data_IF_349451349300
#
_entry.id   IF_349451349300
#
_cell.length_a   1.000
_cell.length_b   1.000
_cell.length_c   1.000
_cell.angle_alpha   90.00
_cell.angle_beta   90.00
_cell.angle_gamma   90.00
#
_symmetry.space_group_name_H-M   'P 1'
#
loop_
_entity.id
_entity.type
_entity.pdbx_description
1 polymer ?
#
# COMPACT_ATOMS: atom_id res chain seq x y z
N UNK A 1 37.00 2.79 21.81
CA UNK A 1 35.64 3.40 21.30
C UNK A 1 36.21 4.43 20.65
N UNK A 2 37.35 4.78 19.92
CA UNK A 2 37.60 6.21 19.43
C UNK A 2 37.34 5.92 17.87
N UNK A 3 37.92 4.84 17.53
CA UNK A 3 37.77 4.26 15.72
C UNK A 3 36.68 4.55 15.09
N UNK A 4 35.36 3.92 15.91
CA UNK A 4 33.52 4.31 15.38
C UNK A 4 33.84 5.38 15.01
N UNK A 5 33.99 6.77 15.88
CA UNK A 5 33.65 8.28 15.57
C UNK A 5 34.33 8.64 14.20
N UNK A 6 35.40 8.35 14.17
CA UNK A 6 36.17 8.55 12.66
C UNK A 6 35.44 8.32 11.98
N UNK A 7 34.69 7.28 11.41
CA UNK A 7 34.26 6.14 10.26
C UNK A 7 33.07 7.15 10.77
N UNK A 8 32.14 7.13 11.22
CA UNK A 8 30.65 8.08 10.91
C UNK A 8 31.17 9.64 10.50
N UNK A 9 32.64 10.03 10.51
CA UNK A 9 32.43 11.32 10.92
C UNK A 9 32.93 11.53 8.89
N UNK A 10 33.59 10.33 8.54
CA UNK A 10 34.27 10.16 7.27
C UNK A 10 33.14 9.59 6.06
N UNK A 11 32.11 9.09 6.64
CA UNK A 11 31.00 8.87 6.01
C UNK A 11 30.33 9.94 5.94
N UNK A 12 29.85 11.12 6.91
CA UNK A 12 29.41 12.42 6.29
C UNK A 12 30.15 13.33 5.48
N UNK A 13 31.67 13.14 5.52
CA UNK A 13 32.08 14.17 4.54
C UNK A 13 32.04 13.55 3.21
N UNK A 14 32.52 12.09 2.44
CA UNK A 14 32.11 11.50 1.63
C UNK A 14 30.80 11.32 0.63
N UNK A 15 29.32 11.51 1.39
CA UNK A 15 28.08 12.26 1.23
C UNK A 15 28.28 13.36 0.66
N UNK A 16 29.28 14.33 0.28
CA UNK A 16 29.14 15.76 0.31
C UNK A 16 29.23 15.89 -1.06
N UNK A 17 30.00 14.95 -2.34
CA UNK A 17 29.80 14.58 -3.84
C UNK A 17 28.70 13.65 -3.99
N UNK A 18 27.74 13.23 -4.05
CA UNK A 18 26.55 13.46 -4.43
C UNK A 18 25.76 13.99 -5.04
N UNK A 19 25.46 14.67 -6.08
CA UNK A 19 24.39 15.09 -6.74
C UNK A 19 23.26 14.39 -6.93
N UNK A 20 22.54 13.47 -5.88
CA UNK A 20 21.24 13.08 -6.11
C UNK A 20 20.15 13.96 -6.41
N UNK A 21 19.56 14.74 -7.47
CA UNK A 21 18.47 15.19 -8.00
C UNK A 21 17.99 14.76 -7.97
N UNK A 22 17.21 14.19 -6.44
CA UNK A 22 15.49 13.63 -6.01
C UNK A 22 14.39 14.02 -6.88
N UNK A 23 14.08 14.35 -8.21
CA UNK A 23 12.89 15.18 -8.34
C UNK A 23 11.17 14.60 -7.65
N UNK A 24 11.21 15.51 -7.28
CA UNK A 24 9.69 15.38 -6.92
C UNK A 24 8.35 16.50 -7.59
N UNK A 25 9.24 16.57 -8.41
CA UNK A 25 8.23 17.97 -9.60
C UNK A 25 9.35 18.49 -10.11
N UNK A 26 9.08 19.40 -11.22
CA UNK A 26 9.33 20.83 -11.69
C UNK A 26 8.75 22.07 -12.21
N UNK A 27 8.90 23.30 -12.43
CA UNK A 27 8.57 24.39 -13.18
C UNK A 27 9.25 24.77 -14.33
N UNK A 28 8.61 24.75 -15.27
CA UNK A 28 9.15 25.64 -16.58
C UNK A 28 9.01 26.54 -17.78
N UNK A 29 9.44 26.79 -18.39
CA UNK A 29 8.51 27.73 -19.25
C UNK A 29 9.55 28.68 -20.27
N UNK A 30 9.02 29.55 -21.23
CA UNK A 30 9.53 30.37 -22.14
C UNK A 30 9.55 31.74 -21.84
N UNK A 31 10.17 32.78 -22.11
CA UNK A 31 9.99 33.78 -21.93
C UNK A 31 9.68 34.35 -22.78
N UNK A 32 9.09 35.60 -23.35
CA UNK A 32 8.83 36.31 -25.02
C UNK A 32 8.41 37.78 -24.08
N UNK A 33 8.87 38.35 -25.40
CA UNK A 33 8.00 39.96 -25.52
C UNK A 33 6.75 40.17 -26.22
N UNK A 34 6.28 41.28 -26.55
CA UNK A 34 5.32 41.70 -26.96
C UNK A 34 5.15 41.33 -29.03
N UNK A 35 6.48 41.02 -28.93
CA UNK A 35 6.54 40.57 -30.51
C UNK A 35 6.37 39.12 -30.78
N UNK A 36 6.16 38.28 -29.57
CA UNK A 36 6.26 36.94 -29.92
C UNK A 36 8.01 36.37 -29.53
N UNK A 37 8.94 37.39 -29.88
CA UNK A 37 10.39 36.87 -29.87
C UNK A 37 10.71 36.46 -28.58
N UNK A 38 12.04 35.57 -28.40
CA UNK A 38 12.16 35.03 -27.12
C UNK A 38 13.31 35.58 -26.13
N UNK A 39 12.78 35.71 -24.80
CA UNK A 39 14.15 36.71 -24.25
C UNK A 39 14.90 36.08 -23.26
N UNK A 40 16.52 36.11 -23.64
CA UNK A 40 17.68 35.48 -22.98
C UNK A 40 17.68 36.38 -21.92
N UNK A 41 18.24 36.22 -20.66
CA UNK A 41 18.78 36.80 -19.82
C UNK A 41 17.89 37.53 -18.81
N UNK A 42 16.60 37.10 -19.17
CA UNK A 42 15.59 37.39 -17.77
C UNK A 42 16.03 36.77 -16.33
N UNK A 43 15.94 37.32 -15.57
CA UNK A 43 16.08 36.89 -14.16
C UNK A 43 14.73 36.01 -14.06
N UNK A 44 14.24 34.54 -13.41
CA UNK A 44 13.00 34.07 -13.24
C UNK A 44 13.13 33.56 -11.45
N UNK A 45 12.38 34.27 -10.94
CA UNK A 45 12.50 33.88 -9.36
C UNK A 45 11.10 33.08 -9.10
N UNK A 46 11.76 32.21 -8.56
CA UNK A 46 10.34 31.19 -8.16
C UNK A 46 9.94 31.12 -6.71
N UNK A 47 8.90 31.14 -6.30
CA UNK A 47 8.52 31.32 -4.63
C UNK A 47 7.48 30.53 -4.08
N UNK A 48 8.19 29.40 -3.50
CA UNK A 48 6.94 28.77 -2.18
C UNK A 48 6.32 29.59 -1.74
N UNK A 49 4.92 29.84 -1.72
CA UNK A 49 4.04 30.59 -1.10
C UNK A 49 3.84 30.03 0.70
N UNK A 50 3.98 29.16 0.69
CA UNK A 50 3.95 28.70 2.24
C UNK A 50 5.44 28.58 2.77
N UNK A 51 6.88 28.28 2.65
CA UNK A 51 7.97 28.51 3.08
C UNK A 51 8.50 29.58 2.91
N UNK A 52 8.18 30.49 1.58
CA UNK A 52 8.70 31.64 1.41
C UNK A 52 10.24 31.47 0.85
N UNK A 53 10.62 30.20 0.41
CA UNK A 53 11.85 29.96 -0.45
C UNK A 53 11.68 29.96 -1.83
N UNK A 54 13.01 31.13 -2.00
CA UNK A 54 13.25 31.49 -3.57
C UNK A 54 13.87 30.77 -3.87
N UNK A 55 13.42 30.30 -5.47
CA UNK A 55 14.63 29.92 -6.58
C UNK A 55 14.76 30.63 -7.23
N UNK A 56 15.64 30.73 -8.28
CA UNK A 56 16.08 31.38 -8.98
C UNK A 56 16.90 30.99 -10.02
N UNK A 57 16.81 31.07 -11.66
CA UNK A 57 17.31 31.34 -12.62
C UNK A 57 17.47 32.31 -13.58
N UNK A 58 18.36 32.55 -14.59
CA UNK A 58 18.36 33.15 -15.53
C UNK A 58 17.85 32.37 -16.63
N UNK A 59 16.97 32.87 -18.16
CA UNK A 59 16.62 32.04 -18.92
C UNK A 59 17.84 32.14 -20.14
N UNK A 60 17.71 30.83 -20.26
CA UNK A 60 19.36 30.47 -21.50
C UNK A 60 18.81 31.23 -22.63
N UNK A 61 19.53 31.44 -24.00
CA UNK A 61 19.32 31.56 -25.06
C UNK A 61 18.22 31.22 -26.25
N UNK A 62 17.28 30.82 -25.71
CA UNK A 62 16.03 30.37 -26.42
C UNK A 62 15.17 30.89 -25.43
N UNK A 63 15.13 31.34 -24.37
CA UNK A 63 14.42 32.12 -23.49
C UNK A 63 13.51 31.32 -22.74
N UNK A 64 14.28 29.87 -22.46
CA UNK A 64 14.11 28.88 -21.93
C UNK A 64 14.37 29.24 -20.60
N UNK A 65 13.49 28.64 -19.62
CA UNK A 65 13.77 28.34 -17.68
C UNK A 65 13.37 26.85 -17.23
N UNK A 66 14.37 26.04 -16.35
CA UNK A 66 13.66 25.19 -15.94
C UNK A 66 13.85 24.73 -14.67
N UNK A 67 13.37 25.11 -13.53
CA UNK A 67 13.87 24.77 -12.21
C UNK A 67 13.43 23.13 -11.72
N UNK A 68 13.91 22.31 -11.52
CA UNK A 68 13.97 21.28 -11.13
C UNK A 68 13.62 20.47 -9.40
N UNK A 69 13.19 19.37 -9.08
CA UNK A 69 13.62 18.76 -7.88
C UNK A 69 12.46 20.15 -7.09
N UNK A 70 11.57 20.50 -7.38
CA UNK A 70 10.88 21.16 -6.68
C UNK A 70 9.82 20.63 -5.45
N UNK A 71 9.55 21.11 -4.52
CA UNK A 71 8.45 20.73 -3.66
C UNK A 71 7.32 20.55 -3.85
N UNK A 72 6.54 19.88 -3.81
CA UNK A 72 5.08 19.98 -3.62
C UNK A 72 4.78 21.33 -3.21
N UNK A 73 3.83 22.38 -3.88
CA UNK A 73 2.93 23.22 -3.11
C UNK A 73 2.80 24.22 -3.71
N UNK A 74 2.35 25.68 -3.39
CA UNK A 74 1.79 26.39 -4.36
C UNK A 74 2.97 27.27 -4.46
N UNK A 75 3.18 27.81 -5.57
CA UNK A 75 4.29 29.02 -6.05
C UNK A 75 3.83 30.33 -7.14
N UNK A 76 4.43 31.18 -6.15
CA UNK A 76 5.09 32.53 -7.06
C UNK A 76 6.04 32.54 -8.02
N UNK A 77 5.49 32.56 -9.51
CA UNK A 77 6.16 32.99 -10.58
C UNK A 77 7.01 33.91 -11.10
N UNK A 78 7.61 34.47 -10.77
CA UNK A 78 7.96 36.43 -11.15
C UNK A 78 9.25 36.67 -12.35
N UNK A 79 8.83 36.95 -13.53
CA UNK A 79 10.25 37.26 -14.46
C UNK A 79 10.69 38.78 -14.39
N UNK A 80 11.96 39.35 -14.43
CA UNK A 80 12.56 40.61 -14.52
C UNK A 80 13.77 40.70 -15.18
N UNK A 81 13.33 41.62 -16.14
CA UNK A 81 14.52 41.95 -17.11
C UNK A 81 14.70 43.33 -17.52
N UNK A 82 15.61 44.47 -17.73
CA UNK A 82 16.21 45.56 -17.90
C UNK A 82 15.37 46.22 -19.00
N UNK A 83 14.16 46.96 -19.17
CA UNK A 83 13.67 47.59 -20.65
C UNK A 83 12.47 46.43 -20.92
N UNK A 84 11.82 46.13 -19.58
CA UNK A 84 10.21 45.43 -19.36
C UNK A 84 9.99 45.75 -18.17
N UNK A 85 8.57 45.36 -18.37
CA UNK A 85 7.90 45.70 -16.91
C UNK A 85 7.89 43.99 -16.32
N UNK A 86 8.51 44.18 -14.78
CA UNK A 86 7.98 43.42 -14.05
C UNK A 86 6.71 42.25 -14.33
N UNK A 87 6.27 40.89 -14.48
CA UNK A 87 5.41 39.76 -14.52
C UNK A 87 5.74 39.36 -13.28
N UNK A 88 4.29 38.96 -12.41
CA UNK A 88 4.12 37.95 -11.69
C UNK A 88 3.34 37.03 -11.69
N UNK A 89 2.66 35.82 -11.68
CA UNK A 89 1.85 34.69 -11.74
C UNK A 89 1.80 34.31 -10.40
N UNK A 90 0.98 34.24 -9.77
CA UNK A 90 0.52 33.45 -8.08
C UNK A 90 -0.45 32.41 -8.21
N UNK A 91 -0.11 31.57 -7.29
CA UNK A 91 -1.01 30.41 -7.13
C UNK A 91 -1.13 29.61 -8.44
N UNK A 92 0.22 29.21 -8.78
CA UNK A 92 0.78 28.28 -9.59
C UNK A 92 1.23 26.57 -8.67
N UNK A 93 0.12 25.89 -8.53
CA UNK A 93 -0.20 24.85 -8.19
C UNK A 93 0.95 23.52 -8.48
N UNK A 94 1.83 23.25 -7.88
CA UNK A 94 3.10 22.01 -8.24
C UNK A 94 2.38 20.67 -7.68
N UNK A 95 2.09 19.54 -7.99
CA UNK A 95 1.49 18.62 -7.30
C UNK A 95 3.27 17.41 -7.91
N UNK A 96 2.95 16.28 -6.92
CA UNK A 96 4.01 15.47 -7.23
C UNK A 96 4.37 15.04 -8.20
N UNK A 97 5.25 14.28 -9.26
CA UNK A 97 5.07 13.99 -10.28
C UNK A 97 4.41 14.22 -11.18
N UNK A 98 4.24 16.03 -11.69
CA UNK A 98 3.08 16.38 -12.09
C UNK A 98 4.02 17.83 -12.50
N UNK A 99 4.87 18.22 -13.54
CA UNK A 99 5.73 19.22 -13.98
C UNK A 99 4.55 20.22 -14.36
N UNK A 100 5.28 21.72 -14.38
CA UNK A 100 3.94 22.14 -15.08
C UNK A 100 5.16 23.63 -15.59
N UNK A 101 4.07 23.94 -16.72
CA UNK A 101 4.54 25.06 -17.73
C UNK A 101 4.13 26.48 -17.43
N UNK A 102 4.81 27.16 -17.25
CA UNK A 102 4.02 28.88 -16.53
C UNK A 102 5.14 29.68 -17.63
N UNK A 103 4.76 30.16 -19.14
CA UNK A 103 5.07 30.88 -19.83
C UNK A 103 5.28 32.45 -19.39
N UNK A 104 5.82 33.64 -19.93
CA UNK A 104 5.82 34.83 -19.96
C UNK A 104 5.46 35.74 -20.97
N UNK A 105 5.04 36.45 -20.98
CA UNK A 105 4.82 37.55 -22.31
C UNK A 105 5.46 38.66 -21.55
N UNK A 106 6.87 39.29 -21.21
CA UNK A 106 6.70 40.76 -21.11
C UNK A 106 6.52 41.56 -22.24
N UNK A 107 6.10 42.94 -21.67
CA UNK A 107 5.76 44.13 -22.32
C UNK A 107 6.89 45.36 -21.55
N UNK A 108 7.24 46.11 -23.08
CA UNK A 108 8.42 47.33 -23.14
C UNK A 108 7.60 47.78 -21.96
N UNK A 109 8.76 48.49 -20.98
CA UNK A 109 8.56 49.34 -20.14
C UNK A 109 9.48 49.58 -18.59
N UNK A 110 9.22 50.15 -17.86
CA UNK A 110 10.01 50.23 -16.89
C UNK A 110 9.79 49.05 -15.79
N UNK A 111 10.50 48.18 -14.98
CA UNK A 111 11.03 47.25 -14.32
C UNK A 111 9.94 47.97 -12.86
N UNK A 112 9.91 48.92 -12.89
CA UNK A 112 9.15 49.11 -11.56
C UNK A 112 7.40 48.96 -11.53
N UNK A 113 6.87 49.03 -12.68
CA UNK A 113 5.39 48.61 -12.78
C UNK A 113 5.41 46.96 -13.39
N UNK A 114 4.82 46.70 -11.69
CA UNK A 114 4.31 45.26 -11.73
C UNK A 114 3.07 44.37 -12.34
N UNK A 115 3.21 43.63 -13.52
CA UNK A 115 1.43 42.90 -13.99
C UNK A 115 1.11 41.81 -13.09
N UNK A 116 0.34 41.48 -11.92
CA UNK A 116 0.19 40.22 -11.59
C UNK A 116 -1.23 39.52 -12.18
N UNK A 117 -0.47 38.77 -12.40
CA UNK A 117 -2.21 37.55 -12.64
C UNK A 117 -2.53 36.66 -11.64
N UNK A 118 -3.36 36.34 -11.62
CA UNK A 118 -3.79 35.10 -10.11
C UNK A 118 -4.41 34.04 -11.14
N UNK A 119 -3.67 32.92 -11.00
CA UNK A 119 -3.96 31.55 -11.95
C UNK A 119 -5.23 31.23 -10.97
N UNK A 120 -6.62 30.84 -11.78
CA UNK A 120 -7.84 30.31 -10.90
C UNK A 120 -8.10 29.25 -12.05
N UNK A 121 -7.68 29.41 -13.32
CA UNK A 121 -8.25 27.81 -13.84
C UNK A 121 -7.28 26.67 -13.49
N UNK A 122 -8.33 25.29 -13.79
CA UNK A 122 -7.85 24.38 -13.65
C UNK A 122 -6.46 24.50 -14.85
N UNK A 123 -5.48 23.90 -14.62
CA UNK A 123 -4.69 23.63 -15.79
C UNK A 123 -4.77 22.46 -15.98
N UNK A 124 -5.03 21.87 -17.35
CA UNK A 124 -5.13 20.88 -18.13
C UNK A 124 -3.59 20.40 -18.09
N UNK A 125 -3.41 19.58 -17.58
CA UNK A 125 -2.12 19.06 -17.56
C UNK A 125 -1.31 18.67 -19.12
N UNK A 126 -0.80 19.57 -19.54
CA UNK A 126 -0.12 19.44 -20.73
C UNK A 126 1.49 19.64 -21.15
N UNK A 127 1.95 19.59 -19.97
CA UNK A 127 3.66 19.32 -19.20
C UNK A 127 4.30 17.60 -19.82
N UNK A 128 3.19 16.43 -19.47
CA UNK A 128 3.11 15.77 -19.44
C UNK A 128 2.22 14.17 -20.04
N UNK A 129 2.12 13.51 -21.27
CA UNK A 129 1.17 12.78 -21.44
C UNK A 129 0.82 11.60 -20.52
N UNK A 130 0.86 11.43 -18.90
CA UNK A 130 0.44 10.33 -18.23
C UNK A 130 -0.78 10.45 -17.96
N UNK A 131 -1.30 9.10 -17.82
CA UNK A 131 -2.39 9.29 -17.44
C UNK A 131 -2.34 8.28 -15.88
N UNK A 132 -2.85 9.44 -15.17
CA UNK A 132 -2.70 9.14 -13.91
C UNK A 132 -3.58 9.95 -12.81
N UNK A 133 -3.87 10.23 -11.76
CA UNK A 133 -4.63 10.97 -11.09
C UNK A 133 -3.18 11.42 -9.59
N UNK A 134 -3.56 12.52 -9.39
CA UNK A 134 -2.88 12.98 -7.53
C UNK A 134 -4.08 12.41 -7.13
N UNK A 135 -3.65 12.02 -5.71
CA UNK A 135 -4.78 11.71 -4.59
C UNK A 135 -3.86 13.12 -3.21
N UNK A 136 -4.83 13.87 -3.53
CA UNK A 136 -4.73 15.22 -2.43
C UNK A 136 -4.39 14.64 -0.91
N UNK A 137 -3.96 15.45 -0.20
CA UNK A 137 -3.89 15.34 1.37
C UNK A 137 -5.15 15.22 2.22
N UNK A 138 -6.64 16.05 1.26
CA UNK A 138 -7.63 15.86 1.67
C UNK A 138 -8.40 14.22 1.43
N UNK A 139 -8.28 13.86 0.22
CA UNK A 139 -8.39 12.49 -0.31
C UNK A 139 -8.31 11.69 0.57
N UNK A 140 -6.83 11.32 0.65
CA UNK A 140 -6.00 10.68 2.11
C UNK A 140 -6.08 10.69 3.51
N UNK A 141 -7.19 11.85 3.88
CA UNK A 141 -7.24 12.22 5.08
C UNK A 141 -8.79 12.07 5.28
N UNK A 142 -9.67 12.36 4.10
CA UNK A 142 -11.01 12.13 4.42
C UNK A 142 -12.06 11.15 4.20
N UNK A 143 -11.28 10.32 3.00
CA UNK A 143 -12.32 8.91 2.00
C UNK A 143 -11.62 7.84 3.36
N UNK A 144 -12.66 7.20 3.63
CA UNK A 144 -12.63 5.77 4.51
C UNK A 144 -11.93 4.78 3.77
N UNK A 145 -10.34 5.05 4.72
CA UNK A 145 -9.01 3.86 4.91
C UNK A 145 -9.83 3.02 5.64
N UNK A 146 -9.65 1.58 5.49
CA UNK A 146 -9.63 0.55 6.36
C UNK A 146 -8.10 0.77 7.07
N UNK A 147 -7.80 0.53 8.33
CA UNK A 147 -6.35 0.38 9.22
C UNK A 147 -5.72 1.35 8.99
N UNK A 148 -6.21 2.37 7.88
CA UNK A 148 -5.61 3.88 7.73
C UNK A 148 -4.34 4.18 6.92
N UNK A 149 -4.48 2.92 5.97
CA UNK A 149 -3.35 2.56 4.79
C UNK A 149 -3.68 4.04 3.89
N UNK A 150 -2.86 4.80 3.62
CA UNK A 150 -3.39 5.47 2.24
C UNK A 150 -3.52 5.47 0.76
N UNK A 151 -2.65 4.12 0.88
CA UNK A 151 -2.20 3.63 -0.84
C UNK A 151 -3.46 2.67 -1.04
N UNK A 152 -4.39 2.05 -0.06
CA UNK A 152 -5.61 1.81 -0.51
C UNK A 152 -6.22 2.42 -1.93
N UNK A 153 -6.12 3.47 -1.22
CA UNK A 153 -7.23 4.01 -2.85
C UNK A 153 -6.64 4.00 -4.18
N UNK A 154 -5.80 3.77 -4.37
CA UNK A 154 -4.59 2.87 -5.89
C UNK A 154 -5.58 2.21 -6.61
N UNK A 155 -7.05 1.74 -5.20
CA UNK A 155 -7.13 0.89 -6.33
C UNK A 155 -8.95 1.54 -6.67
N UNK A 156 -8.91 2.67 -6.39
CA UNK A 156 -10.09 3.74 -7.24
C UNK A 156 -9.83 4.47 -8.26
N UNK A 157 -8.41 3.97 -8.80
CA UNK A 157 -7.86 4.51 -10.10
C UNK A 157 -8.26 3.65 -11.41
N UNK A 158 -8.93 4.45 -12.46
CA UNK A 158 -8.86 3.89 -13.70
C UNK A 158 -8.06 2.67 -14.52
N UNK A 159 -8.53 1.95 -14.68
CA UNK A 159 -7.54 0.76 -14.87
C UNK A 159 -6.81 -0.06 -14.13
N UNK A 160 -7.30 0.24 -13.07
CA UNK A 160 -7.06 -0.89 -11.70
C UNK A 160 -7.51 -1.50 -11.49
N UNK A 161 -7.53 -2.63 -10.93
CA UNK A 161 -8.68 -3.83 -10.96
C UNK A 161 -7.91 -4.78 -9.36
N UNK A 162 -8.31 -5.08 -8.56
CA UNK A 162 -7.63 -5.87 -7.82
C UNK A 162 -8.85 -7.15 -7.77
N UNK A 163 -8.15 -8.23 -8.04
CA UNK A 163 -8.68 -9.61 -8.08
C UNK A 163 -8.60 -10.58 -6.88
N UNK A 164 -7.48 -10.36 -6.17
CA UNK A 164 -7.60 -11.16 -4.65
C UNK A 164 -6.39 -10.31 -3.80
N UNK A 165 -7.42 -10.37 -2.56
CA UNK A 165 -7.38 -9.70 -1.54
C UNK A 165 -6.03 -10.25 -0.49
N UNK A 166 -4.29 -10.37 -0.20
CA UNK A 166 -4.09 -11.17 0.17
C UNK A 166 -3.43 -12.47 -0.26
N UNK A 167 -2.96 -12.28 -1.46
CA UNK A 167 -2.20 -13.66 -2.22
C UNK A 167 -0.70 -12.56 -2.06
N UNK A 168 0.35 -13.94 -2.46
CA UNK A 168 1.56 -13.46 -2.48
C UNK A 168 1.75 -11.73 -2.74
N UNK A 169 1.39 -11.44 -3.96
CA UNK A 169 1.79 -9.93 -4.50
C UNK A 169 0.52 -9.06 -3.88
N UNK A 170 0.39 -7.88 -4.60
CA UNK A 170 -0.74 -6.82 -4.35
C UNK A 170 -2.30 -7.35 -4.46
N UNK A 171 -2.10 -8.47 -5.55
CA UNK A 171 -3.23 -8.79 -5.96
C UNK A 171 -3.85 -7.37 -6.83
N UNK A 172 -3.53 -6.60 -7.07
CA UNK A 172 -3.74 -5.25 -7.87
C UNK A 172 -3.27 -5.11 -9.23
N UNK A 173 -3.85 -5.23 -9.76
CA UNK A 173 -3.38 -5.33 -11.47
C UNK A 173 -4.15 -4.10 -12.50
N UNK A 174 -2.80 -3.40 -13.24
CA UNK A 174 -3.03 -2.12 -13.65
C UNK A 174 -2.93 -1.81 -15.03
N UNK A 175 -3.71 -2.19 -15.63
CA UNK A 175 -3.98 -1.95 -17.25
C UNK A 175 -3.50 -4.01 -17.78
N UNK A 176 -4.00 -4.85 -16.90
CA UNK A 176 -3.43 -5.77 -17.32
C UNK A 176 -2.39 -6.37 -16.85
N UNK A 177 -1.21 -5.97 -16.30
CA UNK A 177 0.05 -6.04 -15.77
C UNK A 177 0.20 -7.16 -14.68
N UNK A 178 1.13 -7.64 -14.64
CA UNK A 178 1.19 -8.48 -13.21
C UNK A 178 1.09 -7.45 -12.43
N UNK A 179 0.94 -8.04 -10.62
CA UNK A 179 0.31 -7.66 -9.63
C UNK A 179 1.47 -7.42 -9.20
N UNK A 180 2.72 -7.36 -9.04
CA UNK A 180 4.24 -7.43 -8.17
C UNK A 180 4.67 -6.56 -9.34
N UNK A 181 4.15 -5.81 -10.65
CA UNK A 181 4.98 -4.72 -11.84
C UNK A 181 4.95 -3.37 -11.39
N UNK A 182 4.55 -3.11 -9.50
CA UNK A 182 4.36 -1.54 -9.48
C UNK A 182 6.39 -0.83 -9.09
N UNK A 183 5.80 0.01 -9.54
CA UNK A 183 6.78 1.26 -9.19
C UNK A 183 6.82 2.29 -7.97
N UNK A 184 6.86 1.97 -6.90
CA UNK A 184 7.27 3.13 -5.58
C UNK A 184 8.72 3.74 -5.42
N UNK A 185 8.25 5.58 -5.11
CA UNK A 185 8.82 6.77 -5.05
C UNK A 185 8.44 7.36 -3.82
N UNK A 186 9.21 7.32 -2.70
CA UNK A 186 8.93 8.43 -1.11
C UNK A 186 10.04 9.62 -1.51
N UNK A 187 9.19 10.45 -2.21
CA UNK A 187 9.92 12.01 -2.22
C UNK A 187 10.77 11.84 -3.48
N UNK A 188 10.89 11.09 -4.67
CA UNK A 188 11.60 10.78 -5.61
C UNK A 188 12.86 9.13 -5.51
N UNK A 189 12.55 9.25 -4.46
CA UNK A 189 13.54 7.79 -3.92
C UNK A 189 12.89 6.63 -3.76
N UNK A 190 13.30 5.59 -4.65
CA UNK A 190 12.91 4.18 -4.66
C UNK A 190 12.16 3.39 -3.53
N UNK A 191 11.03 3.05 -3.14
CA UNK A 191 11.09 2.43 -1.93
C UNK A 191 9.96 1.06 -2.32
N UNK A 192 10.56 0.21 -3.04
CA UNK A 192 10.31 -0.92 -3.36
C UNK A 192 10.65 -2.00 -2.91
N UNK A 193 10.65 -3.17 -2.43
CA UNK A 193 10.62 -4.39 -1.86
C UNK A 193 11.07 -4.96 -2.86
N UNK A 194 12.36 -5.79 -2.81
CA UNK A 194 13.49 -6.44 -4.01
C UNK A 194 12.23 -7.49 -4.13
N UNK A 195 11.74 -8.63 -3.34
CA UNK A 195 10.93 -9.86 -3.83
C UNK A 195 9.89 -9.85 -4.43
N UNK A 196 9.26 -9.37 -3.51
CA UNK A 196 7.76 -9.37 -3.92
C UNK A 196 7.10 -7.93 -4.15
N UNK A 197 7.30 -6.76 -5.12
CA UNK A 197 7.25 -5.37 -4.78
C UNK A 197 5.39 -5.27 -4.77
N UNK A 198 4.89 -4.80 -4.11
CA UNK A 198 3.52 -4.33 -3.54
C UNK A 198 3.69 -2.47 -3.15
N UNK A 199 3.11 -1.92 -3.87
CA UNK A 199 2.75 -0.63 -3.72
C UNK A 199 1.74 -0.45 -3.10
N UNK A 200 1.10 -1.43 -2.16
CA UNK A 200 -0.24 -0.83 -1.13
C UNK A 200 0.19 -1.65 0.20
N UNK A 201 1.44 -2.53 0.29
CA UNK A 201 1.58 -3.15 1.34
C UNK A 201 2.88 -3.23 1.73
N UNK A 202 3.77 -3.17 1.12
CA UNK A 202 5.76 -2.93 1.49
C UNK A 202 5.98 -1.36 1.46
N UNK A 203 4.59 -0.83 1.84
CA UNK A 203 5.43 0.61 1.83
C UNK A 203 4.64 0.50 3.16
N UNK A 204 4.25 0.07 3.87
CA UNK A 204 3.89 0.00 5.14
C UNK A 204 3.63 1.10 6.66
N UNK A 205 4.63 2.07 5.97
CA UNK A 205 5.02 2.72 7.10
C UNK A 205 4.84 3.89 7.17
N UNK A 206 3.84 4.49 5.93
CA UNK A 206 3.42 5.62 5.90
C UNK A 206 2.08 6.04 6.30
N UNK A 207 1.32 7.10 7.20
CA UNK A 207 0.30 7.12 7.86
C UNK A 207 -0.29 8.41 6.61
N UNK A 208 -1.90 8.62 6.66
CA UNK A 208 -2.41 9.44 6.04
C UNK A 208 -1.98 11.27 6.57
N UNK A 209 -1.84 11.02 7.72
CA UNK A 209 -1.10 12.43 8.47
C UNK A 209 0.36 12.76 7.88
N UNK A 210 1.08 11.68 7.45
CA UNK A 210 2.94 11.44 6.89
C UNK A 210 2.93 12.01 5.54
N UNK A 211 1.83 12.27 4.60
CA UNK A 211 1.61 12.20 3.41
C UNK A 211 0.70 13.55 3.11
N UNK A 212 1.68 14.18 2.16
CA UNK A 212 1.07 15.48 1.49
C UNK A 212 0.30 15.07 0.41
N UNK A 213 0.68 14.76 -0.73
CA UNK A 213 -0.48 13.86 -1.71
C UNK A 213 0.61 12.75 -2.29
N UNK A 214 -0.31 11.78 -3.25
CA UNK A 214 0.94 10.82 -3.86
C UNK A 214 -0.07 11.00 -5.68
N UNK A 215 0.76 10.52 -6.70
CA UNK A 215 0.33 10.27 -8.09
C UNK A 215 0.19 8.66 -8.29
N UNK A 216 -0.59 8.13 -8.84
CA UNK A 216 -0.41 7.07 -9.51
C UNK A 216 -0.93 6.77 -10.76
N UNK A 217 0.28 7.21 -11.26
CA UNK A 217 -0.04 6.99 -12.91
C UNK A 217 0.50 5.29 -13.25
N UNK A 218 -0.82 5.26 -14.46
CA UNK A 218 -0.84 3.77 -14.63
C UNK A 218 -0.74 3.41 -16.13
N UNK A 219 -0.57 4.30 -17.12
CA UNK A 219 -0.40 4.54 -18.32
C UNK A 219 0.46 5.76 -18.48
N UNK A 220 1.34 5.66 -20.53
CA UNK A 220 2.23 6.55 -20.71
C UNK A 220 3.06 7.08 -19.83
N UNK A 221 3.79 6.11 -19.10
CA UNK A 221 4.99 6.92 -18.06
C UNK A 221 6.27 7.16 -18.78
N UNK A 222 6.53 8.57 -18.42
CA UNK A 222 7.69 8.84 -18.72
C UNK A 222 9.09 8.41 -18.59
N UNK A 223 10.35 8.72 -19.46
CA UNK A 223 11.19 7.64 -19.60
C UNK A 223 12.17 7.75 -18.13
N UNK A 224 11.93 8.59 -17.15
CA UNK A 224 11.94 9.07 -16.07
C UNK A 224 11.91 8.22 -14.68
N UNK A 225 10.32 7.40 -15.08
CA UNK A 225 9.88 6.83 -14.60
C UNK A 225 9.96 5.38 -14.96
N UNK A 226 11.09 4.78 -15.01
CA UNK A 226 11.21 3.26 -15.59
C UNK A 226 11.03 1.95 -14.33
N UNK A 227 11.79 0.83 -14.40
CA UNK A 227 11.57 -0.39 -13.69
C UNK A 227 10.55 -1.67 -13.69
N UNK A 228 9.15 -1.00 -13.86
CA UNK A 228 8.00 -1.84 -13.91
C UNK A 228 6.96 -1.49 -15.07
N UNK A 229 6.35 -2.39 -15.17
CA UNK A 229 4.94 -2.30 -16.50
C UNK A 229 3.78 -1.45 -16.24
N UNK A 230 3.36 -1.89 -14.40
CA UNK A 230 2.04 -1.27 -13.99
C UNK A 230 1.96 0.04 -13.58
N UNK A 231 1.83 -0.25 -11.90
CA UNK A 231 1.61 0.87 -11.17
C UNK A 231 2.61 1.74 -10.58
N UNK A 232 2.57 2.80 -10.73
CA UNK A 232 4.29 4.04 -10.73
C UNK A 232 3.48 5.04 -9.49
N UNK A 233 3.90 5.15 -8.68
CA UNK A 233 3.58 5.58 -7.37
C UNK A 233 4.34 6.39 -6.77
N UNK A 234 4.03 7.79 -6.69
CA UNK A 234 4.84 8.94 -6.47
C UNK A 234 4.57 9.34 -5.60
N UNK A 235 5.25 9.06 -3.98
CA UNK A 235 4.81 9.86 -2.86
C UNK A 235 5.33 11.32 -2.50
N UNK A 236 4.98 12.53 -2.54
CA UNK A 236 5.40 13.69 -1.63
C UNK A 236 5.19 13.06 0.30
N UNK A 237 6.20 13.59 0.98
CA UNK A 237 5.76 13.21 2.05
C UNK A 237 5.30 14.92 2.90
N UNK A 238 4.79 14.87 4.04
CA UNK A 238 4.07 16.42 3.91
C UNK A 238 5.53 17.00 4.88
N UNK A 239 5.54 18.51 4.96
CA UNK A 239 6.54 19.35 5.19
C UNK A 239 6.56 20.62 5.98
N UNK A 240 7.77 20.99 6.90
CA UNK A 240 7.05 22.43 7.69
C UNK A 240 6.39 23.65 6.83
N UNK A 241 5.93 24.28 7.39
CA UNK A 241 5.93 25.59 6.50
C UNK A 241 6.10 26.73 7.42
N UNK A 242 6.33 28.21 6.97
CA UNK A 242 6.51 29.13 8.00
C UNK A 242 4.91 29.08 9.16
N UNK A 243 4.31 28.59 8.91
CA UNK A 243 3.28 28.82 10.13
C UNK A 243 3.09 27.72 10.85
N UNK A 244 3.21 27.54 11.87
CA UNK A 244 2.92 26.24 13.15
C UNK A 244 1.71 25.44 12.92
N UNK A 245 1.39 24.25 12.56
CA UNK A 245 0.43 23.75 12.59
C UNK A 245 0.34 22.36 13.08
N UNK A 246 -0.42 21.46 13.47
CA UNK A 246 -0.60 20.81 13.95
C UNK A 246 -2.07 19.71 14.51
N UNK A 247 -2.24 18.71 14.48
CA UNK A 247 -2.99 17.94 14.92
C UNK A 247 -3.32 17.20 16.22
N UNK A 248 -4.25 16.63 16.40
CA UNK A 248 -4.04 14.87 17.41
C UNK A 248 -5.50 14.53 17.08
N UNK A 249 -5.41 13.06 16.95
CA UNK A 249 -6.31 12.29 16.24
C UNK A 249 -6.38 11.15 16.92
N UNK A 250 -7.39 10.51 16.93
CA UNK A 250 -8.23 8.79 17.37
C UNK A 250 -8.92 8.46 16.82
N UNK A 251 -8.76 7.22 16.33
CA UNK A 251 -9.42 6.42 15.23
C UNK A 251 -9.59 4.97 15.92
N UNK A 252 -11.34 4.85 16.43
CA UNK A 252 -11.81 3.71 17.14
C UNK A 252 -12.41 2.91 16.47
N UNK A 253 -12.40 1.55 16.31
CA UNK A 253 -12.90 0.60 16.06
C UNK A 253 -13.66 -0.81 16.58
N UNK A 254 -14.13 -0.90 17.54
CA UNK A 254 -14.76 -2.33 17.73
C UNK A 254 -16.08 -3.14 17.55
N UNK A 255 -15.59 -4.64 18.22
CA UNK A 255 -16.43 -5.23 17.76
C UNK A 255 -17.81 -5.03 17.67
N UNK A 256 -18.10 -4.53 19.17
CA UNK A 256 -19.87 -3.97 19.43
C UNK A 256 -20.02 -3.13 18.62
N UNK A 257 -19.58 -2.01 17.67
CA UNK A 257 -19.85 -1.39 16.83
C UNK A 257 -20.09 -1.91 15.34
N UNK A 258 -19.57 -3.34 14.84
CA UNK A 258 -19.77 -4.00 13.63
C UNK A 258 -21.02 -4.68 13.87
N UNK A 259 -21.34 -5.07 12.44
CA UNK A 259 -22.12 -6.20 12.19
C UNK A 259 -21.52 -7.41 12.15
N UNK A 260 -22.26 -8.83 11.99
CA UNK A 260 -21.38 -9.42 11.18
C UNK A 260 -21.56 -10.14 10.33
N UNK A 261 -21.13 -10.85 9.54
CA UNK A 261 -20.93 -10.92 8.06
C UNK A 261 -22.42 -12.36 7.73
N UNK A 262 -23.04 -11.65 6.58
CA UNK A 262 -24.13 -12.36 6.24
C UNK A 262 -24.33 -13.91 6.19
N UNK A 263 -23.05 -14.46 5.56
CA UNK A 263 -22.94 -15.80 5.67
C UNK A 263 -22.03 -16.65 6.92
N UNK A 264 -21.87 -15.65 7.79
CA UNK A 264 -21.39 -16.09 9.12
C UNK A 264 -22.23 -16.42 9.89
N UNK A 265 -23.46 -15.61 9.93
CA UNK A 265 -24.84 -15.17 10.62
C UNK A 265 -25.54 -17.05 9.74
N UNK A 266 -25.46 -16.75 8.15
CA UNK A 266 -26.45 -18.27 8.20
C UNK A 266 -25.45 -19.50 8.32
N UNK A 267 -24.31 -19.93 8.92
CA UNK A 267 -23.36 -20.82 9.63
C UNK A 267 -23.73 -20.83 11.15
N UNK A 268 -24.30 -19.82 11.49
CA UNK A 268 -24.21 -19.41 13.00
C UNK A 268 -22.57 -19.71 13.71
N UNK A 269 -21.65 -19.20 12.66
CA UNK A 269 -20.18 -18.72 13.15
C UNK A 269 -20.26 -17.10 13.96
N UNK A 270 -19.54 -17.32 14.81
CA UNK A 270 -20.28 -15.99 15.71
C UNK A 270 -19.11 -14.71 15.42
N UNK A 271 -19.29 -13.76 15.50
CA UNK A 271 -18.81 -12.16 15.05
C UNK A 271 -17.42 -12.12 15.17
N UNK A 272 -16.26 -12.27 14.78
CA UNK A 272 -14.96 -12.10 14.61
C UNK A 272 -14.76 -10.78 16.11
N UNK A 273 -13.76 -10.85 17.20
CA UNK A 273 -13.38 -9.76 17.57
C UNK A 273 -12.52 -8.99 17.48
N UNK A 274 -12.87 -7.60 17.67
CA UNK A 274 -12.03 -6.67 16.82
C UNK A 274 -11.75 -5.32 17.84
N UNK A 275 -10.79 -5.06 18.20
CA UNK A 275 -10.42 -4.26 18.70
C UNK A 275 -9.46 -3.30 18.36
N UNK A 276 -9.34 -1.93 18.00
CA UNK A 276 -8.63 -1.17 16.91
C UNK A 276 -8.77 0.38 17.66
N UNK A 277 -7.38 0.62 18.35
CA UNK A 277 -7.32 2.26 18.58
C UNK A 277 -5.83 2.61 17.83
N UNK A 278 -6.48 3.61 16.97
CA UNK A 278 -4.70 4.11 16.23
C UNK A 278 -4.96 5.64 16.69
N UNK A 279 -4.02 6.68 17.36
CA UNK A 279 -3.35 7.79 18.02
C UNK A 279 -2.97 7.81 17.21
N UNK A 280 -2.37 9.06 17.10
CA UNK A 280 -1.24 9.68 16.80
C UNK A 280 -1.04 11.74 17.00
N UNK A 281 -0.47 11.67 15.99
CA UNK A 281 0.65 13.64 16.58
C UNK A 281 0.75 13.46 15.25
N UNK A 282 0.52 14.92 14.61
CA UNK A 282 1.37 15.27 13.73
C UNK A 282 1.45 17.25 14.22
N UNK A 283 2.76 17.27 13.25
CA UNK A 283 3.24 18.88 14.02
C UNK A 283 4.47 19.46 13.24
N UNK A 284 4.11 20.50 12.32
CA UNK A 284 5.38 20.67 11.51
C UNK A 284 5.27 22.72 11.99
N UNK A 285 6.19 22.85 11.17
CA UNK A 285 6.17 24.45 11.53
C UNK A 285 7.67 24.88 10.89
N UNK A 286 8.55 26.50 11.34
CA UNK A 286 9.70 26.57 10.78
C UNK A 286 10.57 26.72 11.96
N UNK A 287 11.38 26.35 11.87
CA UNK A 287 12.72 26.16 12.48
C UNK A 287 12.93 27.80 12.59
N UNK A 288 13.75 27.92 11.43
CA UNK A 288 13.94 29.02 11.08
C UNK A 288 13.06 29.66 9.69
N UNK A 289 12.38 30.84 10.01
CA UNK A 289 11.79 31.58 8.28
C UNK A 289 12.14 31.44 7.43
N UNK A 290 11.81 30.91 6.27
CA UNK A 290 12.31 31.09 5.26
C UNK A 290 13.43 30.43 4.68
N UNK A 291 13.60 29.76 5.51
CA UNK A 291 14.86 28.22 5.68
C UNK A 291 15.19 27.26 6.20
N UNK A 292 14.75 27.00 7.38
CA UNK A 292 14.40 25.70 7.89
C UNK A 292 13.53 25.27 8.49
N UNK A 293 12.76 24.51 7.89
CA UNK A 293 11.68 23.80 8.77
C UNK A 293 11.47 22.55 8.75
N UNK A 294 10.57 22.04 9.63
CA UNK A 294 10.15 20.81 10.27
C UNK A 294 8.94 20.11 10.38
N UNK A 295 8.65 18.69 9.94
CA UNK A 295 7.71 18.22 9.89
C UNK A 295 7.97 16.62 10.99
N UNK A 296 7.09 16.55 12.06
CA UNK A 296 7.07 15.37 12.88
C UNK A 296 5.19 14.78 12.52
N UNK A 297 5.05 13.12 12.28
CA UNK A 297 3.75 13.13 13.20
C UNK A 297 4.98 11.40 13.58
N UNK A 298 3.66 11.21 14.87
CA UNK A 298 3.82 10.20 15.52
C UNK A 298 2.55 9.40 15.14
N UNK A 299 2.50 8.06 15.27
CA UNK A 299 0.81 7.35 15.14
C UNK A 299 1.44 5.73 15.62
N UNK A 300 0.32 5.83 17.41
CA UNK A 300 0.58 4.36 17.52
C UNK A 300 -0.42 3.73 17.36
N UNK A 301 -0.35 2.14 17.10
CA UNK A 301 -1.45 1.78 16.86
C UNK A 301 -1.83 -0.03 18.30
N UNK A 302 -2.49 -0.21 18.73
CA UNK A 302 -3.24 -1.20 19.44
C UNK A 302 -4.46 -1.82 18.55
N UNK A 303 -4.13 -2.73 17.93
CA UNK A 303 -4.97 -3.82 16.84
C UNK A 303 -4.83 -4.87 17.83
N UNK A 304 -6.12 -5.61 18.64
CA UNK A 304 -6.49 -6.63 19.11
C UNK A 304 -7.45 -7.45 17.83
N UNK A 305 -7.68 -8.30 17.29
CA UNK A 305 -8.60 -9.20 16.00
C UNK A 305 -8.22 -10.59 16.27
N UNK A 306 -9.56 -11.41 16.09
CA UNK A 306 -9.19 -12.78 16.13
C UNK A 306 -9.17 -12.76 14.40
N UNK A 307 -7.73 -13.11 14.15
CA UNK A 307 -7.92 -13.79 12.53
C UNK A 307 -8.27 -14.92 12.04
N UNK A 308 -9.34 -15.03 10.96
CA UNK A 308 -9.56 -15.66 10.68
C UNK A 308 -9.08 -16.80 9.88
N UNK A 309 -9.17 -18.16 10.19
CA UNK A 309 -8.12 -18.83 9.48
C UNK A 309 -8.41 -19.35 7.95
N UNK A 310 -9.52 -19.67 7.69
CA UNK A 310 -9.86 -19.58 6.46
C UNK A 310 -9.11 -18.47 5.01
N UNK A 311 -9.46 -16.79 6.15
CA UNK A 311 -8.89 -16.05 5.27
C UNK A 311 -7.41 -16.28 5.14
N UNK A 312 -6.41 -16.83 6.19
CA UNK A 312 -4.87 -17.20 5.86
C UNK A 312 -4.61 -18.56 4.80
N UNK A 313 -5.74 -19.47 5.06
CA UNK A 313 -5.38 -20.64 3.98
C UNK A 313 -6.74 -20.48 2.58
N UNK A 314 -6.95 -19.44 2.34
CA UNK A 314 -8.17 -19.51 1.07
C UNK A 314 -9.06 -20.43 1.39
N UNK A 315 -9.93 -20.57 2.48
CA UNK A 315 -10.32 -22.12 2.70
C UNK A 315 -10.56 -22.48 4.24
N UNK A 316 -11.38 -23.17 4.40
CA UNK A 316 -11.22 -23.80 5.98
C UNK A 316 -10.39 -25.07 5.59
N UNK A 317 -9.14 -25.16 6.63
CA UNK A 317 -7.97 -25.97 6.21
C UNK A 317 -8.73 -27.78 6.85
N UNK A 318 -7.79 -28.36 6.27
CA UNK A 318 -8.42 -29.66 6.20
C UNK A 318 -7.32 -30.51 7.20
N UNK A 319 -7.32 -31.37 8.03
CA UNK A 319 -6.84 -32.06 8.61
C UNK A 319 -7.11 -33.32 8.53
N UNK A 320 -6.56 -34.61 8.81
CA UNK A 320 -6.55 -35.86 9.35
C UNK A 320 -7.67 -35.85 10.40
N UNK A 321 -8.97 -37.13 10.03
CA UNK A 321 -9.43 -37.50 11.27
C UNK A 321 -8.50 -38.18 12.39
N UNK A 322 -8.86 -38.32 13.67
CA UNK A 322 -8.58 -39.17 14.65
C UNK A 322 -7.84 -41.07 13.94
N UNK A 323 -8.63 -41.65 13.00
CA UNK A 323 -8.69 -42.59 12.06
C UNK A 323 -7.87 -42.57 11.35
N UNK A 324 -8.12 -42.02 10.33
CA UNK A 324 -6.82 -41.82 9.28
C UNK A 324 -5.22 -41.63 10.06
N UNK A 325 -4.93 -40.66 11.46
CA UNK A 325 -4.45 -40.45 12.17
C UNK A 325 -3.45 -42.19 12.59
N UNK A 326 -4.39 -43.17 12.82
CA UNK A 326 -4.20 -43.91 13.85
C UNK A 326 -4.35 -45.29 12.01
N UNK A 327 -3.94 -44.72 11.04
CA UNK A 327 -4.43 -45.66 9.85
C UNK A 327 -5.02 -46.26 9.40
N UNK A 328 -6.68 -46.22 9.80
CA UNK A 328 -7.65 -46.14 9.16
C UNK A 328 -8.10 -45.62 8.41
N UNK A 329 -8.47 -45.77 7.76
CA UNK A 329 -8.93 -45.07 6.11
C UNK A 329 -10.06 -45.90 5.53
N UNK A 330 -11.12 -44.56 5.76
CA UNK A 330 -12.65 -45.40 5.43
C UNK A 330 -12.79 -44.71 4.22
N UNK A 331 -13.91 -45.57 3.66
CA UNK A 331 -14.18 -45.08 2.04
C UNK A 331 -15.87 -45.43 1.31
N UNK A 332 -16.61 -45.18 1.16
CA UNK A 332 -17.70 -44.86 0.71
C UNK A 332 -17.63 -46.06 -0.70
N UNK A 333 -18.42 -47.33 -0.47
CA UNK A 333 -18.60 -48.05 -1.88
C UNK A 333 -19.81 -47.60 -2.52
N UNK A 334 -19.75 -47.49 -3.34
CA UNK A 334 -20.89 -47.10 -4.23
C UNK A 334 -21.42 -48.44 -5.11
N UNK A 335 -22.92 -48.97 -5.01
CA UNK A 335 -23.47 -49.38 -5.75
C UNK A 335 -24.15 -49.33 -6.90
N UNK A 336 -23.49 -49.76 -8.37
CA UNK A 336 -23.94 -48.96 -9.65
C UNK A 336 -24.99 -49.35 -10.15
N UNK A 337 -25.58 -50.28 -9.36
CA UNK A 337 -27.09 -50.69 -9.93
C UNK A 337 -28.19 -50.15 -8.78
N UNK A 338 -27.66 -49.58 -7.30
CA UNK A 338 -28.66 -49.12 -7.03
C UNK A 338 -27.96 -47.53 -6.33
N UNK A 339 -28.79 -46.34 -6.67
CA UNK A 339 -28.31 -44.92 -6.18
C UNK A 339 -28.90 -44.83 -4.21
N UNK A 340 -27.40 -44.75 -3.92
CA UNK A 340 -27.69 -44.06 -2.17
C UNK A 340 -28.11 -42.81 -2.77
N UNK A 341 -29.00 -42.37 -1.53
CA UNK A 341 -29.49 -40.95 -1.95
C UNK A 341 -29.53 -40.42 0.03
N UNK A 342 -28.98 -39.77 0.18
CA UNK A 342 -28.66 -38.70 1.50
C UNK A 342 -29.15 -37.27 1.52
N UNK A 343 -29.60 -36.77 1.78
CA UNK A 343 -30.38 -35.50 1.99
C UNK A 343 -30.87 -34.70 0.51
N UNK A 344 -31.25 -35.73 -0.42
CA UNK A 344 -31.97 -35.66 -1.81
C UNK A 344 -31.00 -35.79 -2.48
N UNK A 345 -29.26 -35.77 -2.33
CA UNK A 345 -28.15 -36.09 -3.17
C UNK A 345 -27.57 -37.48 -3.12
N UNK A 346 -27.52 -37.85 -4.41
CA UNK A 346 -26.70 -39.34 -4.94
C UNK A 346 -25.70 -39.11 -4.12
N UNK A 347 -25.25 -40.02 -2.97
CA UNK A 347 -23.47 -39.95 -3.08
C UNK A 347 -23.08 -41.21 -3.61
N UNK A 348 -21.78 -41.04 -4.45
CA UNK A 348 -21.22 -41.78 -5.05
C UNK A 348 -19.23 -42.11 -4.84
N UNK A 349 -18.87 -41.24 -3.48
CA UNK A 349 -17.84 -41.32 -2.98
C UNK A 349 -18.18 -40.78 -1.69
N UNK A 350 -16.85 -40.83 -0.99
CA UNK A 350 -16.68 -39.82 0.18
C UNK A 350 -17.25 -38.06 -0.06
N UNK A 351 -17.84 -37.79 1.17
CA UNK A 351 -18.32 -36.86 0.68
C UNK A 351 -18.88 -36.46 2.75
N UNK A 352 -18.58 -35.57 2.76
CA UNK A 352 -18.80 -34.55 4.30
C UNK A 352 -20.87 -34.53 4.50
N UNK A 353 -21.32 -35.43 3.58
CA UNK A 353 -22.70 -35.70 3.89
C UNK A 353 -22.83 -36.32 4.77
N UNK A 354 -21.86 -37.64 4.21
CA UNK A 354 -22.08 -38.87 4.99
C UNK A 354 -21.98 -38.90 6.71
N UNK A 355 -21.56 -37.58 6.98
CA UNK A 355 -21.31 -37.43 8.64
C UNK A 355 -21.80 -36.62 9.33
N UNK A 356 -22.50 -36.32 10.38
CA UNK A 356 -22.56 -35.28 11.24
C UNK A 356 -21.80 -34.13 10.99
N UNK A 357 -22.18 -32.90 10.68
CA UNK A 357 -21.31 -31.51 10.54
C UNK A 357 -20.33 -31.41 11.36
N UNK A 358 -20.73 -31.35 13.07
CA UNK A 358 -20.19 -31.03 14.23
C UNK A 358 -19.25 -32.61 14.90
N UNK A 359 -20.10 -33.91 14.86
CA UNK A 359 -19.38 -34.42 15.54
C UNK A 359 -18.72 -35.79 14.56
N UNK A 360 -18.70 -35.58 13.75
CA UNK A 360 -17.87 -36.60 12.62
C UNK A 360 -18.43 -37.94 12.72
N UNK A 361 -19.64 -38.14 13.12
CA UNK A 361 -20.69 -39.72 13.57
C UNK A 361 -21.51 -39.63 11.99
N UNK A 362 -20.93 -41.11 12.13
CA UNK A 362 -22.19 -41.32 10.64
C UNK A 362 -23.66 -41.16 11.14
N UNK A 363 -23.65 -40.06 9.88
CA UNK A 363 -25.33 -39.72 10.08
C UNK A 363 -26.40 -40.76 9.70
N UNK A 364 -27.25 -40.61 10.34
CA UNK A 364 -28.72 -41.80 10.05
C UNK A 364 -28.78 -42.14 8.94
N UNK A 365 -28.73 -43.57 8.72
CA UNK A 365 -29.18 -44.33 7.07
C UNK A 365 -27.57 -44.83 6.63
N UNK A 366 -26.46 -43.59 7.00
CA UNK A 366 -24.96 -44.25 6.96
C UNK A 366 -24.33 -45.89 7.65
N UNK A 367 -23.95 -46.68 6.72
CA UNK A 367 -23.65 -47.75 7.69
C UNK A 367 -21.90 -48.45 7.38
N UNK A 368 -21.36 -48.87 8.18
CA UNK A 368 -20.55 -49.98 7.84
C UNK A 368 -20.71 -50.98 7.24
N UNK A 369 -20.06 -51.56 6.01
CA UNK A 369 -19.99 -52.15 5.44
C UNK A 369 -19.99 -54.08 5.83
N UNK A 370 -20.63 -55.09 5.82
CA UNK A 370 -21.08 -56.11 6.52
C UNK A 370 -19.76 -57.22 5.98
N UNK A 371 -19.69 -56.99 4.60
CA UNK A 371 -18.59 -57.82 3.66
C UNK A 371 -18.09 -57.13 3.07
N UNK A 372 -16.63 -57.57 2.75
CA UNK A 372 -16.31 -57.20 1.36
C UNK A 372 -17.20 -57.12 -0.34
N UNK A 373 -18.05 -57.45 -0.33
CA UNK A 373 -18.96 -57.72 -2.06
C UNK A 373 -20.16 -56.52 -0.93
N UNK A 374 -20.96 -55.93 -0.04
CA UNK A 374 -21.84 -55.44 0.31
C UNK A 374 -21.54 -53.50 -0.22
N UNK A 375 -22.32 -53.35 -0.51
CA UNK A 375 -22.18 -51.62 -1.24
C UNK A 375 -23.36 -50.80 -0.65
N UNK A 376 -23.28 -49.40 -0.79
CA UNK A 376 -23.77 -48.53 -0.60
C UNK A 376 -23.23 -47.97 1.03
N UNK A 377 -21.92 -48.08 1.72
CA UNK A 377 -22.07 -48.97 2.59
C UNK A 377 -20.15 -48.00 3.00
N UNK A 378 -19.92 -47.62 4.29
CA UNK A 378 -18.65 -47.58 4.37
C UNK A 378 -17.81 -49.11 4.43
N UNK A 379 -16.72 -48.58 3.71
CA UNK A 379 -15.47 -49.84 4.01
C UNK A 379 -14.05 -49.34 4.42
N UNK A 380 -13.60 -49.94 5.46
CA UNK A 380 -12.63 -49.62 6.72
C UNK A 380 -11.31 -50.92 5.96
N UNK A 381 -10.43 -49.59 5.79
CA UNK A 381 -9.11 -50.40 5.71
C UNK A 381 -7.68 -49.88 6.92
N UNK A 382 -7.30 -50.26 7.14
CA UNK A 382 -6.41 -50.41 8.64
C UNK A 382 -5.08 -50.59 7.67
N UNK A 383 -4.40 -49.97 7.47
CA UNK A 383 -3.16 -49.98 7.02
C UNK A 383 -2.19 -50.30 7.42
N UNK A 384 -1.82 -50.43 9.22
CA UNK A 384 -0.79 -50.93 9.73
C UNK A 384 -1.29 -52.46 10.11
N UNK A 385 -2.86 -52.59 9.95
CA UNK A 385 -2.95 -54.17 10.37
C UNK A 385 -2.59 -55.14 8.48
N UNK A 386 -2.48 -54.65 7.91
CA UNK A 386 -2.58 -54.74 6.54
C UNK A 386 -1.15 -54.54 6.00
N UNK A 387 -0.17 -54.88 6.64
CA UNK A 387 1.50 -54.01 6.34
C UNK A 387 2.06 -55.66 6.76
N UNK A 388 2.20 -56.16 5.35
CA UNK A 388 2.79 -57.84 5.36
C UNK A 388 4.54 -57.54 5.74
N UNK A 389 5.06 -56.33 5.59
CA UNK A 389 5.95 -56.21 6.42
C UNK A 389 6.64 -55.85 7.88
N UNK A 390 5.39 -55.82 8.76
CA UNK A 390 4.98 -55.01 9.95
C UNK A 390 5.95 -54.08 10.55
N UNK A 391 6.66 -53.16 9.26
CA UNK A 391 7.40 -51.85 9.56
C UNK A 391 6.38 -51.19 10.95
N UNK A 392 5.68 -50.68 10.32
CA UNK A 392 4.58 -49.45 10.92
C UNK A 392 4.36 -48.49 10.57
N UNK A 393 4.48 -47.36 11.48
CA UNK A 393 4.07 -46.40 11.01
C UNK A 393 5.81 -45.54 10.97
N UNK A 394 6.19 -44.19 10.66
CA UNK A 394 7.32 -44.30 10.86
C UNK A 394 7.48 -43.09 11.67
N UNK A 395 7.86 -43.26 13.29
CA UNK A 395 8.00 -42.29 13.99
C UNK A 395 8.43 -40.93 14.03
N UNK A 396 8.95 -40.10 13.00
CA UNK A 396 9.53 -38.78 13.01
C UNK A 396 8.07 -38.61 12.13
N UNK A 397 7.29 -38.97 11.27
CA UNK A 397 6.25 -38.88 10.67
C UNK A 397 5.20 -38.44 11.69
N UNK A 398 5.10 -39.91 12.42
CA UNK A 398 4.15 -39.93 13.66
C UNK A 398 4.27 -38.70 14.51
N UNK A 399 5.40 -38.17 14.50
CA UNK A 399 5.93 -37.36 15.46
C UNK A 399 4.91 -35.98 15.41
N UNK A 400 5.16 -35.73 14.09
CA UNK A 400 4.40 -34.72 13.01
C UNK A 400 2.81 -34.79 13.14
N UNK A 401 2.87 -35.69 13.07
CA UNK A 401 0.92 -35.83 12.70
C UNK A 401 0.37 -35.71 14.44
N UNK A 402 1.06 -36.06 15.59
CA UNK A 402 0.63 -35.70 16.65
C UNK A 402 0.45 -34.17 17.06
N UNK A 403 1.22 -33.17 16.31
CA UNK A 403 1.35 -31.60 16.13
C UNK A 403 0.17 -31.20 15.68
N UNK A 404 -0.70 -31.98 14.38
CA UNK A 404 -1.68 -31.58 14.08
C UNK A 404 -2.88 -31.47 14.52
N UNK A 405 -3.94 -30.39 14.77
CA UNK A 405 -4.76 -30.53 15.89
C UNK A 405 -5.82 -31.27 15.19
N UNK A 406 -7.07 -31.65 16.03
CA UNK A 406 -7.92 -32.84 15.76
C UNK A 406 -9.18 -31.95 15.26
N UNK A 407 -9.89 -32.19 13.92
CA UNK A 407 -10.78 -31.45 13.42
C UNK A 407 -12.36 -31.18 14.61
N UNK A 408 -12.58 -30.29 14.14
CA UNK A 408 -13.91 -29.65 15.03
C UNK A 408 -14.71 -28.96 14.11
N UNK A 409 -14.63 -29.46 13.00
CA UNK A 409 -16.19 -29.25 11.88
C UNK A 409 -15.87 -30.24 10.81
N UNK A 410 -16.96 -30.96 9.96
CA UNK A 410 -16.92 -32.14 9.36
C UNK A 410 -17.78 -31.45 8.00
N UNK A 411 -17.63 -30.35 7.50
CA UNK A 411 -18.32 -29.45 6.76
C UNK A 411 -17.37 -29.49 5.46
N UNK A 412 -16.18 -29.60 5.10
CA UNK A 412 -15.33 -30.06 4.43
C UNK A 412 -14.36 -31.14 4.54
N UNK A 413 -13.92 -31.53 3.52
CA UNK A 413 -12.97 -32.29 3.04
C UNK A 413 -13.77 -33.82 3.02
N UNK A 414 -13.51 -34.57 3.18
CA UNK A 414 -14.46 -35.91 2.72
C UNK A 414 -15.34 -36.43 4.22
N UNK A 415 -15.32 -35.86 5.34
CA UNK A 415 -16.06 -36.28 6.71
C UNK A 415 -15.32 -37.37 7.01
N UNK A 416 -14.50 -38.18 6.46
CA UNK A 416 -14.61 -39.27 6.95
C UNK A 416 -12.72 -39.27 7.16
N UNK A 417 -11.96 -39.41 6.61
CA UNK A 417 -10.61 -38.82 6.44
C UNK A 417 -9.88 -37.80 7.08
N UNK A 418 -10.90 -36.84 6.39
CA UNK A 418 -10.03 -35.56 6.05
C UNK A 418 -11.60 -34.76 6.48
N UNK A 419 -10.95 -33.40 7.82
CA UNK A 419 -12.16 -33.02 8.13
C UNK A 419 -11.48 -31.68 8.25
N UNK A 420 -12.65 -30.71 8.47
CA UNK A 420 -11.82 -29.29 8.75
C UNK A 420 -11.46 -28.79 10.23
N UNK A 421 -10.84 -27.89 10.60
CA UNK A 421 -10.02 -27.41 11.08
C UNK A 421 -10.27 -25.67 11.38
N UNK A 422 -11.16 -25.25 12.31
CA UNK A 422 -11.74 -24.02 12.02
C UNK A 422 -11.39 -23.56 13.62
N UNK A 423 -10.41 -22.14 13.92
CA UNK A 423 -10.12 -21.62 15.35
C UNK A 423 -9.57 -20.61 14.63
N UNK A 424 -9.94 -19.14 15.24
CA UNK A 424 -9.30 -18.02 14.94
C UNK A 424 -8.51 -17.38 15.73
N UNK A 425 -7.45 -17.60 15.66
CA UNK A 425 -6.31 -17.15 16.66
C UNK A 425 -6.49 -15.47 16.86
N UNK A 426 -6.23 -15.00 17.93
CA UNK A 426 -6.14 -14.00 18.44
C UNK A 426 -4.66 -13.39 17.81
N UNK A 427 -4.33 -12.74 17.36
CA UNK A 427 -3.68 -11.42 16.86
C UNK A 427 -3.48 -10.23 17.61
N UNK A 428 -2.37 -10.00 17.91
CA UNK A 428 -1.68 -8.32 18.49
C UNK A 428 -1.26 -8.09 17.63
N UNK A 429 -1.31 -7.01 17.13
CA UNK A 429 -0.78 -5.45 16.47
C UNK A 429 -0.05 -4.47 17.54
N UNK A 430 0.74 -4.15 17.19
CA UNK A 430 1.24 -2.67 18.28
C UNK A 430 2.96 -2.68 17.77
N UNK A 431 2.38 -0.86 17.44
CA UNK A 431 3.95 -0.22 17.04
C UNK A 431 3.78 1.28 16.89
N UNK A 432 4.55 1.94 16.83
CA UNK A 432 5.03 3.08 16.68
C UNK A 432 5.21 3.26 15.26
N UNK A 433 4.55 4.19 14.44
CA UNK A 433 4.98 4.77 13.41
C UNK A 433 5.54 6.27 13.55
N UNK A 434 6.54 7.04 13.26
CA UNK A 434 7.46 7.95 12.98
C UNK A 434 7.99 8.37 11.67
N UNK A 435 7.35 9.44 11.37
CA UNK A 435 7.61 10.13 10.29
C UNK A 435 8.30 11.39 10.63
N UNK A 436 9.52 11.52 10.50
CA UNK A 436 10.11 13.17 10.80
C UNK A 436 10.89 13.95 9.83
N UNK A 437 10.38 15.03 9.33
CA UNK A 437 11.23 15.78 7.70
C UNK A 437 11.77 16.94 8.55
N UNK A 438 13.09 17.20 7.68
CA UNK A 438 13.60 18.21 8.41
C UNK A 438 14.21 18.90 6.68
N UNK A 439 13.56 20.00 6.18
CA UNK A 439 14.03 21.11 5.26
C UNK A 439 15.01 22.15 5.28
N UNK A 440 15.96 22.45 5.00
CA UNK A 440 16.61 23.01 5.08
C UNK A 440 17.08 24.26 3.79
N UNK A 441 17.22 24.97 3.51
CA UNK A 441 18.01 26.02 2.02
C UNK A 441 19.10 26.74 2.76
N UNK A 442 19.69 26.09 1.76
CA UNK A 442 21.34 26.95 2.21
C UNK A 442 21.11 28.34 1.82
N UNK A 443 20.87 28.24 0.26
CA UNK A 443 20.82 29.55 -0.79
C UNK A 443 19.45 28.99 -1.40
N UNK A 444 19.51 30.24 -2.72
CA UNK A 444 18.71 30.09 -3.91
C UNK A 444 19.00 28.52 -4.97
N UNK A 445 19.72 28.14 -4.79
CA UNK A 445 20.44 27.03 -5.57
C UNK A 445 20.98 25.65 -5.19
N UNK A 446 20.73 25.88 -3.35
CA UNK A 446 21.33 24.53 -2.81
C UNK A 446 20.12 24.74 -1.26
N UNK A 447 20.00 22.93 -1.65
CA UNK A 447 18.51 23.07 -0.26
C UNK A 447 19.07 21.41 -0.19
N UNK A 448 18.83 21.20 1.10
CA UNK A 448 18.85 19.44 1.47
C UNK A 448 17.39 19.20 2.35
N UNK A 449 16.94 18.01 2.26
CA UNK A 449 16.08 17.40 3.44
C UNK A 449 16.61 16.51 3.94
N UNK A 450 15.98 15.89 5.07
CA UNK A 450 16.54 14.83 5.96
C UNK A 450 15.05 14.64 6.29
N UNK A 451 14.78 12.86 5.72
CA UNK A 451 13.56 12.30 6.37
C UNK A 451 14.31 11.02 7.05
N UNK A 452 13.43 10.90 7.80
CA UNK A 452 13.47 9.49 8.75
C UNK A 452 11.87 9.47 9.13
N UNK A 453 12.52 7.87 8.71
CA UNK A 453 10.52 7.15 9.05
C UNK A 453 11.16 5.28 9.19
N UNK A 454 10.35 5.68 10.78
CA UNK A 454 10.44 4.25 11.25
C UNK A 454 8.96 3.48 11.68
N UNK A 455 8.86 2.51 11.16
CA UNK A 455 7.54 1.59 11.98
C UNK A 455 7.77 0.59 12.66
N UNK A 456 7.40 -0.20 13.56
CA UNK A 456 7.63 -0.95 14.22
C UNK A 456 6.51 -2.20 13.48
N UNK A 457 6.37 -3.34 13.15
CA UNK A 457 5.61 -4.17 12.86
C UNK A 457 5.05 -5.40 13.51
#
# INVERSE_FOLDING_TARGET
MRVASGCVISAVLLSAALFGQTSTSSISGTVTDSSGAVVPGAVVKIINEETGVAYTQTTTGAGFYSIVALPVGVYTVSVEMRGFKSVRKSGNELTVASPITVDFRLEVGETSEVITVSTTAEALQTSDATVGNVISQAEVSELPLNGRNPLALLTLEPGVVQRSAGAAGTGIHVNGSRDMSSNTTIDGIEANESSVPNASSNVHRLTPSGIQEYKVTTSTSTAEMGRNSGALVSIATRQGTNKFRGALYEYFRNSALNSNEFFANALGTPKPDIKLNQYGIEFGGPLRRNRTFFFINWQDQKINYAQPVDQVYSGIPTVYTPEALSGIYRYFVANPNSTFQLGGQTISRNTPLLVDPRTGALREGVRYCASPTDANCIAVYNMFANDPRRIGPDPVIMKMFREMPSPNIYTVGDGLNTAGYMWNPPVRRRGASVTTRVDHNFNSSNSLFVRYIRGNS
#
